data_IF_235630818930
#
_entry.id   IF_235630818930
#
_cell.length_a   1.000
_cell.length_b   1.000
_cell.length_c   1.000
_cell.angle_alpha   90.00
_cell.angle_beta   90.00
_cell.angle_gamma   90.00
#
_symmetry.space_group_name_H-M   'P 1'
#
loop_
_entity.id
_entity.type
_entity.pdbx_description
1 polymer ?
#
# COMPACT_ATOMS: atom_id res chain seq x y z
N UNK A 1 0.82 17.43 29.02
CA UNK A 1 1.28 19.03 29.54
C UNK A 1 0.60 19.27 30.02
N UNK A 2 0.29 20.64 31.12
CA UNK A 2 -0.76 22.00 31.68
C UNK A 2 -0.79 22.60 30.41
N UNK A 3 -1.87 22.67 30.00
CA UNK A 3 -2.55 24.20 29.01
C UNK A 3 -2.70 23.25 27.95
N UNK A 4 -2.21 21.93 27.71
CA UNK A 4 -2.87 20.89 26.51
C UNK A 4 -4.12 21.33 26.16
N UNK A 5 -4.49 21.53 24.61
CA UNK A 5 -5.51 21.69 24.12
C UNK A 5 -5.93 20.23 23.11
N UNK A 6 -7.19 20.45 23.08
CA UNK A 6 -7.87 18.80 22.50
C UNK A 6 -8.99 19.53 21.59
N UNK A 7 -8.69 19.19 19.70
CA UNK A 7 -9.59 18.76 18.92
C UNK A 7 -10.39 17.48 18.88
N UNK A 8 -11.58 17.53 18.36
CA UNK A 8 -12.35 16.23 18.45
C UNK A 8 -13.17 16.32 16.76
N UNK A 9 -13.77 15.27 16.23
CA UNK A 9 -14.53 15.20 14.84
C UNK A 9 -15.21 13.54 15.58
N UNK A 10 -16.36 13.82 15.38
CA UNK A 10 -17.34 12.92 15.53
C UNK A 10 -18.27 12.75 14.17
N UNK A 11 -18.47 11.40 13.37
CA UNK A 11 -19.57 11.18 13.00
C UNK A 11 -20.49 9.36 13.04
N UNK A 12 -21.72 9.86 13.76
CA UNK A 12 -22.53 8.69 14.18
C UNK A 12 -22.74 7.76 13.24
N UNK A 13 -23.28 8.35 12.11
CA UNK A 13 -23.65 7.59 10.45
C UNK A 13 -22.56 7.07 9.99
N UNK A 14 -21.09 7.63 9.79
CA UNK A 14 -19.91 6.76 9.69
C UNK A 14 -19.54 6.10 10.48
N UNK A 15 -19.41 6.09 11.64
CA UNK A 15 -19.22 5.57 12.83
C UNK A 15 -18.12 5.69 13.23
N UNK A 16 -17.54 6.87 12.76
CA UNK A 16 -15.83 7.83 12.62
C UNK A 16 -16.17 8.65 14.03
N UNK A 17 -14.51 8.06 15.18
CA UNK A 17 -14.20 9.48 15.95
C UNK A 17 -12.81 9.57 16.23
N UNK A 18 -12.53 10.79 15.95
CA UNK A 18 -11.17 11.58 15.94
C UNK A 18 -11.38 12.27 16.46
N UNK A 19 -9.82 12.21 17.64
CA UNK A 19 -9.20 12.96 18.43
C UNK A 19 -7.38 13.76 18.92
N UNK A 20 -7.26 14.73 18.42
CA UNK A 20 -5.85 15.06 18.55
C UNK A 20 -5.70 15.59 19.90
N UNK A 21 -4.73 15.54 20.23
CA UNK A 21 -4.20 16.72 21.63
C UNK A 21 -3.19 17.21 20.96
N UNK A 22 -2.78 18.76 21.47
CA UNK A 22 -2.16 19.43 20.92
C UNK A 22 -1.55 20.35 22.38
N UNK A 23 0.17 20.77 22.29
CA UNK A 23 0.64 21.77 23.41
C UNK A 23 -0.02 22.73 23.76
N UNK A 24 0.05 23.55 24.52
CA UNK A 24 -0.66 25.07 24.77
C UNK A 24 -0.26 25.74 23.57
N UNK A 25 0.79 25.95 23.16
CA UNK A 25 1.46 26.49 22.08
C UNK A 25 0.83 26.63 20.69
N UNK A 26 0.37 25.36 20.63
CA UNK A 26 -0.27 24.49 19.52
C UNK A 26 0.96 24.35 18.28
N UNK A 27 2.29 24.02 18.65
CA UNK A 27 3.37 24.00 17.70
C UNK A 27 3.52 22.48 17.80
N UNK A 28 2.98 21.44 18.44
CA UNK A 28 3.19 19.78 19.06
C UNK A 28 2.23 19.44 18.74
N UNK A 29 1.70 17.77 18.15
CA UNK A 29 1.03 17.44 18.86
C UNK A 29 1.52 16.19 19.75
N UNK A 30 0.87 15.85 20.58
CA UNK A 30 1.18 15.11 21.72
C UNK A 30 0.61 13.47 21.49
N UNK A 31 -0.94 13.70 20.90
CA UNK A 31 -1.25 12.75 20.76
C UNK A 31 -2.72 12.31 20.12
N UNK A 32 -3.21 11.49 19.54
CA UNK A 32 -4.37 11.25 18.62
C UNK A 32 -5.03 9.78 19.24
N UNK A 33 -6.31 10.26 18.86
CA UNK A 33 -7.01 8.69 18.99
C UNK A 33 -8.26 8.45 17.50
N UNK A 34 -8.08 7.56 17.32
CA UNK A 34 -8.91 7.41 16.12
C UNK A 34 -10.14 6.02 15.87
N UNK A 35 -10.92 6.00 15.49
CA UNK A 35 -11.70 5.03 15.84
C UNK A 35 -12.44 4.53 14.38
N UNK A 36 -12.91 3.81 13.61
CA UNK A 36 -13.49 3.68 12.76
C UNK A 36 -12.16 4.35 11.22
N UNK A 37 -12.53 5.11 10.69
CA UNK A 37 -11.70 5.69 9.91
C UNK A 37 -10.19 6.42 10.54
N UNK A 38 -8.77 5.73 9.96
CA UNK A 38 -7.92 5.48 10.62
C UNK A 38 -6.48 6.19 9.92
N UNK A 39 -7.16 6.12 8.26
CA UNK A 39 -6.14 7.17 7.56
C UNK A 39 -5.18 7.77 8.02
N UNK A 40 -4.86 8.87 8.87
CA UNK A 40 -4.37 9.80 9.31
C UNK A 40 -3.20 8.80 10.35
N UNK A 41 -3.29 8.03 10.72
CA UNK A 41 -2.80 7.06 11.94
C UNK A 41 -1.25 7.35 12.01
N UNK A 42 -0.70 7.56 10.31
CA UNK A 42 0.71 7.01 9.93
C UNK A 42 1.33 8.31 10.49
N UNK A 43 0.64 9.45 9.57
CA UNK A 43 1.07 10.92 9.63
C UNK A 43 0.98 11.43 11.19
N UNK A 44 -0.36 11.12 12.01
CA UNK A 44 -0.03 12.35 13.09
C UNK A 44 0.56 11.41 13.83
N UNK A 45 0.98 9.85 14.36
CA UNK A 45 1.85 9.05 14.65
C UNK A 45 3.61 9.66 14.64
N UNK A 46 3.59 9.88 13.05
CA UNK A 46 5.08 10.62 12.96
C UNK A 46 5.26 11.78 13.55
N UNK A 47 3.95 12.94 13.39
CA UNK A 47 4.19 14.10 13.72
C UNK A 47 4.59 13.99 15.26
N UNK A 48 4.07 13.29 15.91
CA UNK A 48 4.24 12.96 17.54
C UNK A 48 5.55 12.06 17.78
N UNK A 49 5.94 11.57 16.89
CA UNK A 49 7.15 10.89 17.61
C UNK A 49 8.49 11.57 17.19
N UNK A 50 8.60 12.23 16.21
CA UNK A 50 9.11 13.23 15.34
C UNK A 50 9.27 14.73 16.04
N UNK A 51 8.16 15.23 16.61
CA UNK A 51 8.09 16.60 17.17
C UNK A 51 7.99 17.64 15.87
N UNK A 52 7.05 16.95 14.84
CA UNK A 52 7.23 18.20 13.80
C UNK A 52 6.05 19.15 13.78
N UNK A 53 6.39 19.95 13.46
CA UNK A 53 5.31 21.29 13.50
C UNK A 53 3.98 21.30 12.88
N UNK A 54 3.37 21.44 13.64
CA UNK A 54 1.64 21.48 13.37
C UNK A 54 1.20 22.52 12.33
N UNK A 55 0.11 22.27 11.58
CA UNK A 55 -0.37 23.34 10.92
C UNK A 55 -0.79 24.42 11.88
N UNK A 56 -1.01 25.81 11.08
CA UNK A 56 -1.79 26.76 11.88
C UNK A 56 -3.00 26.27 12.61
N UNK A 57 -3.52 25.63 11.84
CA UNK A 57 -5.28 25.20 11.97
C UNK A 57 -5.24 23.66 12.65
N UNK A 58 -4.38 23.41 13.51
CA UNK A 58 -4.04 21.54 13.78
C UNK A 58 -5.55 21.22 13.88
N UNK A 59 -6.61 21.54 13.87
CA UNK A 59 -7.97 20.63 13.75
C UNK A 59 -8.36 20.21 12.44
N UNK A 60 -7.90 20.65 11.26
CA UNK A 60 -7.86 20.16 9.76
C UNK A 60 -7.41 19.20 9.62
N UNK A 61 -6.34 18.29 10.44
CA UNK A 61 -5.43 16.70 10.46
C UNK A 61 -6.41 16.05 10.51
N UNK A 62 -7.91 16.29 11.06
CA UNK A 62 -8.93 15.12 11.67
C UNK A 62 -10.22 15.42 10.70
N UNK A 63 -10.16 16.59 10.29
CA UNK A 63 -11.80 16.86 9.35
C UNK A 63 -11.34 16.24 8.43
N UNK A 64 -12.94 15.37 7.65
CA UNK A 64 -12.62 15.13 6.82
C UNK A 64 -13.07 16.25 5.57
N UNK A 65 -12.44 16.66 4.23
CA UNK A 65 -13.02 17.33 2.92
C UNK A 65 -11.59 18.55 3.44
N UNK A 66 -10.98 18.76 4.34
CA UNK A 66 -9.85 19.74 4.79
C UNK A 66 -8.66 19.78 3.71
N UNK A 67 -8.76 19.84 2.74
CA UNK A 67 -7.56 19.93 2.03
C UNK A 67 -6.24 20.65 2.11
N UNK A 68 -6.25 20.95 3.29
CA UNK A 68 -4.47 21.49 4.26
C UNK A 68 -4.22 20.16 4.70
N UNK A 69 -4.40 18.94 4.65
CA UNK A 69 -3.96 17.21 5.30
C UNK A 69 -2.37 17.73 4.55
N UNK A 70 -1.34 18.67 4.92
CA UNK A 70 -0.47 18.11 4.64
C UNK A 70 0.72 17.86 3.15
N UNK A 71 -0.40 18.11 2.39
CA UNK A 71 0.05 17.84 0.74
C UNK A 71 0.21 19.12 -0.27
N UNK A 72 0.96 20.00 0.48
CA UNK A 72 1.90 21.34 -0.19
C UNK A 72 3.33 21.86 -0.12
N UNK A 73 3.70 20.71 0.22
CA UNK A 73 5.25 20.50 -0.20
C UNK A 73 6.05 19.09 -0.86
N UNK A 74 5.73 19.19 -1.80
CA UNK A 74 6.25 18.02 -3.07
C UNK A 74 6.57 17.17 -2.90
N UNK A 75 6.55 16.22 -1.43
CA UNK A 75 7.66 15.21 -0.94
C UNK A 75 6.04 14.82 -0.29
N UNK A 76 6.34 13.09 -0.10
CA UNK A 76 5.66 12.38 0.57
C UNK A 76 5.85 12.89 2.43
N UNK A 77 4.56 13.14 3.28
CA UNK A 77 5.39 13.24 4.57
C UNK A 77 6.52 12.47 5.17
N UNK A 78 7.09 11.40 4.30
CA UNK A 78 7.97 10.63 4.89
C UNK A 78 9.40 11.16 4.41
N UNK A 79 9.31 12.12 3.80
CA UNK A 79 10.15 12.78 2.91
C UNK A 79 11.14 13.77 3.99
N UNK A 80 9.83 14.69 5.14
CA UNK A 80 10.20 15.23 5.87
C UNK A 80 10.85 14.72 7.59
N UNK A 81 10.97 13.11 7.29
CA UNK A 81 11.16 12.68 8.57
C UNK A 81 12.85 12.90 8.69
N UNK A 82 13.35 13.07 9.66
CA UNK A 82 15.38 12.25 10.09
C UNK A 82 15.52 11.23 9.74
N UNK A 83 16.23 10.97 9.12
CA UNK A 83 16.72 9.59 9.43
C UNK A 83 17.28 8.82 10.10
N UNK A 84 17.07 9.23 11.71
CA UNK A 84 17.05 8.47 12.86
C UNK A 84 15.37 8.18 13.18
N UNK A 85 14.21 8.50 12.13
CA UNK A 85 12.99 8.23 12.90
C UNK A 85 12.90 6.74 12.40
N UNK A 86 12.30 6.14 13.70
CA UNK A 86 12.09 5.19 13.84
C UNK A 86 10.35 4.69 13.08
N UNK A 87 10.50 3.84 11.92
CA UNK A 87 9.77 3.17 11.07
C UNK A 87 8.93 2.39 11.56
N UNK A 88 9.60 1.01 12.17
CA UNK A 88 9.34 -0.30 12.52
C UNK A 88 9.71 -0.24 13.88
N UNK A 89 8.79 0.20 14.92
CA UNK A 89 8.81 -0.31 16.66
C UNK A 89 9.00 -1.54 16.92
N UNK A 90 8.30 -2.29 16.02
CA UNK A 90 8.47 -3.53 16.30
C UNK A 90 9.79 -4.79 16.10
N UNK A 91 10.71 -4.23 15.39
CA UNK A 91 11.18 -4.39 14.84
C UNK A 91 12.72 -3.38 15.21
N UNK A 92 12.61 -2.29 15.71
CA UNK A 92 13.57 -1.50 15.95
C UNK A 92 14.12 -0.66 14.32
N UNK A 93 13.29 -0.98 13.31
CA UNK A 93 13.95 -0.12 12.05
C UNK A 93 13.94 1.27 11.53
N UNK A 94 14.99 1.97 11.37
CA UNK A 94 14.94 3.40 11.40
C UNK A 94 14.47 3.65 9.47
N UNK A 95 14.34 4.67 9.67
CA UNK A 95 14.13 5.27 8.07
C UNK A 95 15.36 5.29 7.17
N UNK A 96 17.04 5.66 8.05
CA UNK A 96 17.84 5.11 7.63
C UNK A 96 18.28 3.78 6.98
N UNK A 97 17.93 2.64 8.09
CA UNK A 97 17.74 1.63 7.97
C UNK A 97 17.33 0.87 6.46
N UNK A 98 16.20 1.58 6.18
CA UNK A 98 15.50 1.33 4.52
C UNK A 98 16.03 2.09 3.73
N UNK A 99 16.50 3.01 3.93
CA UNK A 99 16.85 3.54 2.48
C UNK A 99 18.29 3.16 2.10
N UNK A 100 19.26 2.45 3.87
CA UNK A 100 20.40 1.59 3.41
C UNK A 100 19.83 0.39 2.36
N UNK A 101 18.94 -0.06 2.90
CA UNK A 101 18.67 -1.65 2.16
C UNK A 101 18.35 -1.39 0.84
N UNK A 102 17.17 -0.02 0.23
CA UNK A 102 16.93 0.10 -0.90
C UNK A 102 18.31 0.90 -1.70
N UNK A 103 19.32 1.40 -1.14
CA UNK A 103 20.92 1.53 -2.00
C UNK A 103 21.43 0.32 -1.97
N UNK A 104 21.27 -0.47 -1.49
CA UNK A 104 21.85 -2.05 -1.37
C UNK A 104 20.88 -2.74 -2.50
N UNK A 105 20.18 -2.58 -3.13
CA UNK A 105 19.44 -3.23 -4.21
C UNK A 105 18.05 -3.83 -3.42
N UNK A 106 17.44 -3.42 -2.52
CA UNK A 106 15.61 -4.19 -2.15
C UNK A 106 14.98 -2.84 -2.93
N UNK A 107 14.51 -3.46 -3.81
CA UNK A 107 13.34 -2.41 -4.88
C UNK A 107 12.24 -2.56 -4.68
N UNK A 108 11.66 -3.62 -3.69
CA UNK A 108 10.47 -3.93 -3.21
C UNK A 108 10.03 -4.42 -1.93
N UNK A 109 8.76 -3.93 -1.33
CA UNK A 109 8.66 -4.27 0.03
C UNK A 109 8.66 -5.75 0.28
N UNK A 110 8.71 -6.42 -0.21
CA UNK A 110 9.44 -7.95 -0.34
C UNK A 110 10.52 -8.02 0.01
N UNK A 111 11.37 -7.44 -0.56
CA UNK A 111 12.75 -7.48 -0.50
C UNK A 111 13.21 -7.23 1.07
N UNK A 112 12.45 -5.67 1.20
CA UNK A 112 12.74 -4.76 2.25
C UNK A 112 12.34 -5.82 3.59
N UNK A 113 11.45 -6.49 3.43
CA UNK A 113 10.70 -7.56 4.93
C UNK A 113 12.00 -8.31 5.04
N UNK A 114 12.78 -9.02 3.90
CA UNK A 114 14.12 -10.10 3.75
C UNK A 114 15.13 -9.29 4.29
N UNK A 115 14.78 -8.12 4.27
CA UNK A 115 16.52 -7.48 4.50
C UNK A 115 16.56 -6.84 5.87
N UNK A 116 15.50 -5.96 6.19
CA UNK A 116 15.76 -5.50 7.63
C UNK A 116 14.79 -5.94 8.44
N UNK A 117 13.76 -6.58 8.28
CA UNK A 117 12.46 -7.50 9.19
C UNK A 117 10.92 -6.59 9.29
N UNK A 118 10.87 -5.04 8.51
CA UNK A 118 10.48 -3.85 8.62
C UNK A 118 8.77 -4.89 8.56
N UNK A 119 7.97 -4.63 8.95
CA UNK A 119 6.68 -4.93 8.57
C UNK A 119 6.48 -6.60 8.68
N UNK A 120 7.33 -7.33 9.44
CA UNK A 120 7.36 -8.68 9.37
C UNK A 120 6.36 -9.42 10.59
N UNK A 121 6.35 -8.23 12.03
CA UNK A 121 6.04 -8.69 13.16
C UNK A 121 4.43 -8.13 14.01
N UNK A 122 3.73 -7.03 13.72
CA UNK A 122 2.78 -6.46 13.92
C UNK A 122 1.85 -5.85 12.92
N UNK A 123 2.68 -5.75 11.66
CA UNK A 123 2.18 -5.59 10.25
C UNK A 123 2.30 -4.10 10.13
N UNK A 124 1.76 -3.61 10.92
CA UNK A 124 1.03 -1.73 11.26
C UNK A 124 1.89 -0.06 10.19
N UNK A 125 3.31 -0.51 10.15
CA UNK A 125 4.05 0.46 9.66
C UNK A 125 4.62 -0.39 8.43
N UNK A 126 3.82 -1.11 7.52
CA UNK A 126 3.42 -1.59 6.21
C UNK A 126 3.43 -0.46 5.50
N UNK A 127 2.38 0.38 5.35
CA UNK A 127 1.90 1.23 4.61
C UNK A 127 3.10 2.28 4.14
N UNK A 128 3.67 2.62 5.85
CA UNK A 128 4.81 3.32 6.06
C UNK A 128 6.07 3.27 5.13
N UNK A 129 6.61 1.93 5.50
CA UNK A 129 7.82 1.27 5.01
C UNK A 129 7.42 1.29 2.99
N UNK A 130 6.14 0.63 2.50
CA UNK A 130 6.11 1.36 1.54
C UNK A 130 6.41 3.29 0.51
N UNK A 131 5.32 3.73 1.28
CA UNK A 131 5.69 5.39 1.23
C UNK A 131 7.54 5.73 1.09
N UNK A 132 7.97 5.09 1.76
CA UNK A 132 9.33 5.24 1.84
C UNK A 132 10.22 4.40 0.87
N UNK A 133 9.73 3.54 0.52
CA UNK A 133 10.52 2.87 0.05
C UNK A 133 9.85 3.70 -2.06
N UNK A 134 8.39 4.07 -2.03
CA UNK A 134 8.49 4.51 -3.07
C UNK A 134 8.98 5.96 -3.44
N UNK A 135 9.19 6.63 -2.38
CA UNK A 135 9.94 7.97 -2.34
C UNK A 135 11.15 7.91 -2.67
N UNK A 136 12.05 7.10 -1.82
CA UNK A 136 13.58 6.33 -1.93
C UNK A 136 13.68 6.05 -3.53
N UNK A 137 13.26 5.20 -4.33
CA UNK A 137 13.09 4.57 -5.25
C UNK A 137 12.93 5.87 -6.39
N UNK A 138 11.61 6.93 -6.07
CA UNK A 138 11.69 7.83 -6.93
C UNK A 138 12.83 8.42 -6.74
N UNK A 139 13.75 9.36 -5.85
CA UNK A 139 14.88 10.02 -5.76
C UNK A 139 15.94 9.10 -6.07
N UNK A 140 15.90 8.13 -6.33
CA UNK A 140 17.01 7.48 -7.51
C UNK A 140 16.64 7.33 -9.21
N UNK A 141 15.35 7.77 -9.19
CA UNK A 141 14.92 8.06 -11.06
C UNK A 141 14.50 6.44 -11.43
N UNK A 142 14.83 5.61 -10.21
CA UNK A 142 13.74 3.99 -10.23
C UNK A 142 12.55 4.46 -10.74
N UNK A 143 12.01 4.34 -12.09
CA UNK A 143 10.51 4.21 -12.72
C UNK A 143 10.01 3.16 -11.73
N UNK A 144 9.06 3.19 -10.73
CA UNK A 144 8.68 2.34 -9.87
C UNK A 144 7.48 1.60 -11.13
N UNK A 145 7.99 0.46 -12.24
CA UNK A 145 6.98 0.14 -12.87
C UNK A 145 5.89 -0.74 -12.70
N UNK A 146 4.76 -0.44 -12.66
CA UNK A 146 3.81 -1.17 -11.95
C UNK A 146 2.82 -2.47 -12.84
N UNK A 147 3.88 -2.65 -14.14
CA UNK A 147 3.60 -3.78 -14.92
C UNK A 147 3.29 -5.03 -13.75
N UNK A 148 2.47 -6.14 -14.50
CA UNK A 148 2.19 -7.56 -13.97
C UNK A 148 3.39 -8.35 -14.14
N UNK A 149 3.84 -8.33 -15.31
CA UNK A 149 4.90 -8.89 -15.79
C UNK A 149 5.72 -8.41 -16.94
N UNK A 150 6.95 -9.14 -17.62
CA UNK A 150 6.97 -8.75 -18.92
C UNK A 150 6.49 -8.72 -20.16
N UNK A 151 5.30 -9.67 -19.91
CA UNK A 151 4.08 -10.10 -20.92
C UNK A 151 3.27 -8.84 -20.74
N UNK A 152 2.78 -8.20 -19.85
CA UNK A 152 1.86 -7.06 -20.11
C UNK A 152 2.80 -5.53 -19.22
N UNK A 153 2.53 -4.65 -20.00
CA UNK A 153 2.78 -3.05 -19.36
C UNK A 153 1.72 -2.62 -18.84
N UNK A 154 1.00 -3.26 -18.16
CA UNK A 154 0.51 -2.91 -17.42
C UNK A 154 -0.38 -3.64 -15.59
N UNK A 155 -0.60 -2.38 -14.97
CA UNK A 155 -1.07 -3.32 -13.76
C UNK A 155 -2.06 -4.41 -13.19
N UNK A 156 -2.77 -4.91 -12.56
CA UNK A 156 -3.88 -5.83 -12.29
C UNK A 156 -4.62 -4.99 -12.48
N UNK A 157 -5.21 -3.62 -12.20
CA UNK A 157 -6.27 -3.07 -12.31
C UNK A 157 -6.34 -1.77 -13.70
N UNK A 158 -4.85 -1.85 -14.44
CA UNK A 158 -5.06 -1.61 -15.38
C UNK A 158 -5.50 -2.28 -16.73
N UNK A 159 -5.20 -3.58 -16.27
CA UNK A 159 -5.68 -4.94 -17.08
C UNK A 159 -6.92 -5.50 -17.16
N UNK A 160 -7.95 -5.55 -15.58
CA UNK A 160 -9.53 -5.39 -15.24
C UNK A 160 -9.98 -3.98 -16.29
N UNK A 161 -9.24 -2.64 -15.80
CA UNK A 161 -10.05 -1.79 -17.26
C UNK A 161 -9.91 -2.08 -18.83
N UNK A 162 -8.99 -2.67 -19.27
CA UNK A 162 -8.80 -3.18 -20.28
C UNK A 162 -9.65 -4.19 -21.03
N UNK A 163 -9.94 -4.98 -20.05
CA UNK A 163 -10.55 -6.70 -20.63
C UNK A 163 -11.97 -6.02 -20.27
N UNK A 164 -12.72 -4.92 -19.50
CA UNK A 164 -13.98 -4.34 -19.18
C UNK A 164 -14.24 -3.90 -20.27
N UNK A 165 -13.31 -2.47 -20.76
CA UNK A 165 -13.59 -1.80 -21.98
C UNK A 165 -13.64 -2.21 -23.15
N UNK A 166 -12.61 -3.22 -24.01
CA UNK A 166 -12.69 -3.66 -25.32
C UNK A 166 -13.32 -4.70 -25.27
N UNK A 167 -13.81 -5.54 -24.46
CA UNK A 167 -15.37 -6.69 -24.08
C UNK A 167 -14.20 -8.07 -24.13
N UNK A 168 -12.51 -8.06 -23.38
CA UNK A 168 -11.96 -8.74 -23.89
C UNK A 168 -12.72 -10.32 -23.40
N UNK A 169 -12.88 -11.43 -23.99
CA UNK A 169 -13.25 -12.89 -23.39
C UNK A 169 -12.11 -13.85 -23.36
N UNK A 170 -11.29 -13.99 -23.60
CA UNK A 170 -10.04 -15.03 -23.81
C UNK A 170 -8.47 -14.36 -23.65
N UNK A 171 -7.77 -15.28 -23.08
CA UNK A 171 -6.54 -14.37 -22.97
C UNK A 171 -5.59 -14.75 -24.08
N UNK A 172 -5.97 -15.41 -25.10
CA UNK A 172 -5.23 -15.16 -26.06
C UNK A 172 -5.40 -13.46 -26.84
N UNK A 173 -6.70 -13.31 -26.87
CA UNK A 173 -7.20 -12.07 -27.57
C UNK A 173 -6.76 -10.48 -25.97
N UNK A 174 -6.73 -11.01 -24.80
CA UNK A 174 -5.82 -10.19 -24.36
C UNK A 174 -4.46 -9.55 -24.27
N UNK A 175 -3.41 -10.89 -24.61
CA UNK A 175 -2.28 -10.84 -25.48
C UNK A 175 -1.89 -10.55 -26.25
N UNK A 176 -2.88 -10.91 -27.45
CA UNK A 176 -2.19 -10.07 -28.45
C UNK A 176 -2.91 -8.92 -28.41
N UNK A 177 -3.59 -8.20 -28.06
CA UNK A 177 -4.07 -6.66 -27.66
C UNK A 177 -3.34 -5.75 -26.89
N UNK A 178 -2.79 -6.73 -25.97
CA UNK A 178 -2.50 -5.87 -24.69
C UNK A 178 -0.90 -6.45 -24.39
N UNK A 179 -0.65 -7.19 -24.63
CA UNK A 179 0.68 -7.86 -24.16
C UNK A 179 1.57 -8.63 -25.38
N UNK A 180 2.57 -9.43 -24.59
CA UNK A 180 3.52 -10.24 -25.86
C UNK A 180 3.65 -11.69 -25.22
N UNK A 181 4.07 -12.47 -26.34
CA UNK A 181 4.85 -13.57 -25.75
C UNK A 181 3.56 -14.22 -25.02
N UNK A 182 3.96 -15.61 -24.75
CA UNK A 182 2.54 -17.07 -24.20
C UNK A 182 2.21 -16.71 -22.67
N UNK A 183 2.58 -15.70 -22.18
CA UNK A 183 1.76 -15.72 -21.04
C UNK A 183 2.93 -16.39 -19.82
N UNK A 184 2.86 -15.99 -18.72
CA UNK A 184 4.00 -16.84 -17.70
C UNK A 184 2.79 -17.37 -16.10
N UNK A 185 3.24 -17.69 -15.75
CA UNK A 185 2.57 -17.90 -14.23
C UNK A 185 2.03 -16.91 -13.11
N UNK A 186 2.49 -15.68 -13.56
CA UNK A 186 2.33 -14.38 -12.61
C UNK A 186 1.00 -13.76 -13.74
N UNK A 187 1.00 -13.70 -15.06
CA UNK A 187 -0.16 -13.73 -15.35
C UNK A 187 -1.31 -14.19 -16.18
N UNK A 188 -1.14 -15.28 -16.36
CA UNK A 188 -2.04 -16.34 -16.83
C UNK A 188 -2.78 -16.51 -15.93
N UNK A 189 -3.02 -16.66 -14.56
CA UNK A 189 -3.70 -16.55 -12.97
C UNK A 189 -4.07 -15.52 -13.18
N UNK A 190 -4.09 -14.34 -13.37
CA UNK A 190 -4.25 -12.85 -13.14
C UNK A 190 -5.18 -12.51 -14.01
N UNK A 191 -5.43 -12.68 -15.24
CA UNK A 191 -6.06 -12.89 -16.36
C UNK A 191 -7.30 -13.57 -16.59
N UNK A 192 -6.59 -15.16 -15.99
CA UNK A 192 -8.09 -15.67 -15.41
C UNK A 192 -8.93 -15.37 -14.49
N UNK A 193 -8.26 -14.75 -13.46
CA UNK A 193 -9.17 -13.80 -12.52
C UNK A 193 -10.16 -12.86 -12.84
N UNK A 194 -9.30 -12.24 -13.56
CA UNK A 194 -10.04 -11.09 -13.91
C UNK A 194 -11.34 -11.19 -15.33
N UNK A 195 -11.15 -12.20 -15.85
CA UNK A 195 -11.97 -12.83 -16.90
C UNK A 195 -13.05 -13.28 -15.76
N UNK A 196 -12.74 -13.87 -15.35
CA UNK A 196 -13.84 -14.89 -14.93
C UNK A 196 -14.64 -13.89 -13.74
N UNK A 197 -14.02 -13.00 -13.10
CA UNK A 197 -14.61 -11.90 -12.66
C UNK A 197 -15.62 -10.57 -13.58
N UNK A 198 -15.17 -10.55 -14.63
CA UNK A 198 -16.11 -9.42 -15.55
C UNK A 198 -16.94 -10.10 -15.99
N UNK A 199 -16.88 -11.30 -16.50
CA UNK A 199 -18.05 -12.43 -17.88
C UNK A 199 -18.85 -13.25 -16.31
N UNK A 200 -18.60 -12.88 -15.09
CA UNK A 200 -18.68 -14.04 -13.92
C UNK A 200 -19.38 -15.54 -14.52
N UNK A 201 -18.04 -15.76 -15.52
CA UNK A 201 -17.89 -17.02 -16.61
C UNK A 201 -17.01 -17.80 -15.12
N UNK A 202 -17.51 -19.46 -15.30
CA UNK A 202 -17.09 -20.50 -13.92
C UNK A 202 -15.43 -20.68 -14.55
N UNK A 203 -14.90 -20.59 -13.76
CA UNK A 203 -13.10 -20.32 -13.36
C UNK A 203 -12.59 -21.42 -14.19
N UNK A 204 -13.02 -22.77 -14.02
CA UNK A 204 -12.65 -24.02 -14.53
C UNK A 204 -13.35 -24.08 -15.98
N UNK A 205 -14.21 -23.39 -16.68
CA UNK A 205 -14.70 -23.65 -18.15
C UNK A 205 -12.98 -23.78 -19.21
N UNK A 206 -13.21 -24.73 -19.97
CA UNK A 206 -11.94 -25.34 -20.68
C UNK A 206 -10.95 -23.98 -21.07
N UNK A 207 -12.00 -22.99 -21.52
CA UNK A 207 -10.92 -21.33 -21.86
C UNK A 207 -10.28 -20.68 -20.69
N UNK A 208 -10.86 -21.03 -19.28
CA UNK A 208 -9.58 -20.33 -18.51
C UNK A 208 -9.01 -21.50 -17.03
N UNK A 209 -9.39 -22.90 -17.74
CA UNK A 209 -9.04 -23.89 -16.64
C UNK A 209 -7.11 -23.89 -16.96
N UNK A 210 -6.84 -24.10 -18.16
CA UNK A 210 -5.46 -24.07 -18.19
C UNK A 210 -4.76 -22.73 -18.38
N UNK A 211 -5.37 -21.79 -17.47
CA UNK A 211 -4.62 -20.04 -17.16
C UNK A 211 -4.54 -20.38 -15.47
N UNK A 212 -5.48 -21.13 -14.63
CA UNK A 212 -5.38 -21.19 -12.96
C UNK A 212 -4.08 -21.86 -12.75
N UNK A 213 -3.42 -21.23 -11.65
CA UNK A 213 -2.25 -21.97 -10.85
C UNK A 213 -2.59 -24.04 -10.39
N UNK A 214 -2.33 -24.83 -10.02
CA UNK A 214 -2.33 -26.00 -9.38
C UNK A 214 -3.78 -25.75 -8.61
N UNK A 215 -3.72 -24.81 -7.10
CA UNK A 215 -4.58 -25.03 -6.23
C UNK A 215 -5.96 -24.39 -6.72
N UNK A 216 -5.70 -23.59 -7.89
CA UNK A 216 -7.32 -22.60 -7.97
C UNK A 216 -7.48 -23.75 -9.43
N UNK A 217 -7.13 -24.39 -10.31
CA UNK A 217 -7.34 -25.56 -10.89
C UNK A 217 -8.01 -26.84 -10.14
N UNK A 218 -7.35 -27.09 -9.25
CA UNK A 218 -8.24 -28.20 -8.45
C UNK A 218 -9.12 -27.42 -7.15
N UNK A 219 -8.99 -26.54 -6.74
CA UNK A 219 -10.06 -25.74 -6.69
C UNK A 219 -9.52 -26.11 -4.49
N UNK A 220 -8.51 -26.55 -4.62
CA UNK A 220 -8.02 -27.11 -3.03
C UNK A 220 -6.53 -26.85 -3.01
N UNK A 221 -5.67 -26.63 -2.22
CA UNK A 221 -4.77 -27.01 -1.47
C UNK A 221 -3.89 -27.62 -1.66
N UNK A 222 -2.46 -27.59 -2.61
CA UNK A 222 -1.66 -28.16 -2.57
C UNK A 222 -0.52 -28.41 -0.78
N UNK A 223 -1.02 -29.78 -0.35
CA UNK A 223 0.23 -30.11 0.86
C UNK A 223 0.86 -31.14 0.29
N UNK A 224 2.07 -31.14 1.62
CA UNK A 224 3.68 -30.44 1.34
C UNK A 224 3.59 -32.58 0.55
N UNK A 225 2.59 -33.75 0.87
CA UNK A 225 2.62 -35.31 0.44
C UNK A 225 2.07 -35.21 -0.99
N UNK A 226 1.73 -34.15 -1.56
CA UNK A 226 1.31 -34.11 -2.47
C UNK A 226 -0.18 -33.86 -2.95
N UNK A 227 -1.26 -34.57 -2.01
CA UNK A 227 -2.57 -34.04 -1.92
C UNK A 227 -2.87 -33.10 -1.70
N UNK A 228 -4.24 -32.71 -2.04
CA UNK A 228 -5.24 -31.53 -2.32
C UNK A 228 -6.28 -31.24 -1.20
N UNK A 229 -6.20 -30.30 -0.35
CA UNK A 229 -7.23 -30.36 0.52
C UNK A 229 -8.09 -28.61 0.42
#
# INVERSE_FOLDING_TARGET
TPGALSYFYADEHALVYKKIVVNADKTKLLGAVLVGDAKEYNDLLQMMLNGLALPEVPESLIMPGFEQSAAKSGGSGVDLLPDSATICSCNNVSKADICQAISDGSTSLGALKKCTKAATACGGCAPLVTQVLKSELQRQGVTVNNHICEHFPYSRQELYHLVRVNEIKTFDDLIHQHGHGLGCDICKPAAANILASCWNDFVLKPSHAGLQDSNDYYLGNIQKDGSYS
#
